data_IF_850832857837
#
_entry.id   IF_850832857837
#
_cell.length_a   1.000
_cell.length_b   1.000
_cell.length_c   1.000
_cell.angle_alpha   90.00
_cell.angle_beta   90.00
_cell.angle_gamma   90.00
#
_symmetry.space_group_name_H-M   'P 1'
#
loop_
_entity.id
_entity.type
_entity.pdbx_description
1 polymer ?
#
# COMPACT_ATOMS: atom_id res chain seq x y z
N UNK A 1 13.19 -21.06 2.51
CA UNK A 1 12.98 -20.03 3.96
C UNK A 1 12.41 -20.47 4.89
N UNK A 2 12.09 -19.87 6.11
CA UNK A 2 11.05 -20.13 6.81
C UNK A 2 10.11 -18.97 6.74
N UNK A 3 8.65 -19.21 6.91
CA UNK A 3 7.66 -18.71 6.46
C UNK A 3 7.52 -17.51 7.14
N UNK A 4 7.97 -16.97 8.23
CA UNK A 4 8.30 -16.09 9.20
C UNK A 4 9.13 -15.33 9.05
N UNK A 5 10.04 -15.52 8.66
CA UNK A 5 10.85 -14.82 7.68
C UNK A 5 10.73 -14.17 6.61
N UNK A 6 10.60 -14.77 5.95
CA UNK A 6 9.39 -14.24 4.46
C UNK A 6 8.53 -13.24 4.65
N UNK A 7 8.15 -13.20 5.86
CA UNK A 7 6.84 -12.49 5.89
C UNK A 7 7.55 -11.13 6.67
N UNK A 8 8.98 -11.00 7.58
CA UNK A 8 9.31 -9.87 8.15
C UNK A 8 10.13 -9.30 6.86
N UNK A 9 10.83 -10.27 6.03
CA UNK A 9 11.41 -9.45 4.92
C UNK A 9 10.63 -8.52 4.32
N UNK A 10 9.47 -9.03 3.76
CA UNK A 10 8.74 -8.59 3.06
C UNK A 10 7.88 -7.09 3.60
N UNK A 11 7.37 -7.16 4.77
CA UNK A 11 7.16 -6.09 6.21
C UNK A 11 8.34 -5.08 6.10
N UNK A 12 9.65 -5.13 5.83
CA UNK A 12 10.37 -4.40 5.76
C UNK A 12 10.52 -3.80 4.43
N UNK A 13 11.03 -4.47 3.14
CA UNK A 13 10.57 -4.35 2.32
C UNK A 13 9.75 -3.01 1.38
N UNK A 14 8.05 -3.33 2.21
CA UNK A 14 7.18 -2.63 1.98
C UNK A 14 7.51 -0.79 3.03
N UNK A 15 7.90 -1.13 3.99
CA UNK A 15 8.17 0.22 5.14
C UNK A 15 9.01 1.05 4.36
N UNK A 16 10.29 0.42 3.63
CA UNK A 16 11.18 1.39 3.07
C UNK A 16 10.61 2.01 1.66
N UNK A 17 10.07 1.05 1.24
CA UNK A 17 9.56 1.31 -0.05
C UNK A 17 8.48 2.72 0.36
N UNK A 18 7.68 2.24 1.39
CA UNK A 18 6.80 3.20 1.14
C UNK A 18 7.20 4.93 2.37
N UNK A 19 8.44 4.65 2.84
CA UNK A 19 8.89 5.98 3.44
C UNK A 19 9.78 6.75 1.94
N UNK A 20 10.01 5.73 1.17
CA UNK A 20 10.82 6.50 0.02
C UNK A 20 9.13 7.15 -0.75
N UNK A 21 8.87 6.53 -1.09
CA UNK A 21 7.67 6.98 -1.72
C UNK A 21 6.76 8.23 -1.09
N UNK A 22 6.44 8.22 0.00
CA UNK A 22 6.43 9.73 0.74
C UNK A 22 7.20 10.54 0.59
N UNK A 23 8.63 10.47 0.77
CA UNK A 23 9.72 11.49 0.47
C UNK A 23 9.49 11.74 -1.01
N UNK A 24 9.79 11.36 -1.77
CA UNK A 24 9.10 11.48 -3.16
C UNK A 24 7.74 12.32 -3.87
N UNK A 25 6.85 12.04 -2.76
CA UNK A 25 5.53 12.89 -3.31
C UNK A 25 5.12 13.76 -2.05
N UNK A 26 6.45 14.18 -0.90
CA UNK A 26 5.93 15.13 0.22
C UNK A 26 5.41 16.53 -0.46
N UNK A 27 5.80 16.84 -1.04
CA UNK A 27 5.60 18.13 -1.41
C UNK A 27 4.14 18.17 -2.13
N UNK A 28 3.61 17.20 -3.41
CA UNK A 28 2.20 17.57 -3.71
C UNK A 28 1.60 16.95 -2.58
N UNK A 29 1.48 16.35 -1.19
CA UNK A 29 0.98 15.61 -0.36
C UNK A 29 0.65 17.33 0.99
N UNK A 30 1.49 17.70 0.85
CA UNK A 30 1.33 18.98 1.62
C UNK A 30 0.83 20.33 0.76
N UNK A 31 0.89 20.30 -0.18
CA UNK A 31 0.43 21.44 -0.89
C UNK A 31 -1.31 20.84 -0.77
N UNK A 32 -1.46 19.68 -1.18
CA UNK A 32 -3.38 19.39 -1.02
C UNK A 32 -3.74 19.43 0.42
N UNK A 33 -2.70 19.36 1.24
CA UNK A 33 -3.02 19.32 2.79
C UNK A 33 -3.72 21.17 3.14
N UNK A 34 -2.46 21.87 2.79
CA UNK A 34 -2.55 23.27 2.53
C UNK A 34 -4.00 23.83 1.65
N UNK A 35 -4.26 23.10 0.63
CA UNK A 35 -5.65 23.48 -0.30
C UNK A 35 -6.87 23.07 0.51
N UNK A 36 -6.93 22.02 1.30
CA UNK A 36 -7.87 21.33 2.18
C UNK A 36 -8.31 22.49 3.39
N UNK A 37 -7.40 22.43 3.81
CA UNK A 37 -7.29 23.08 5.24
C UNK A 37 -6.64 24.82 5.31
N UNK A 38 -6.29 24.76 4.40
CA UNK A 38 -5.57 26.42 4.52
C UNK A 38 -4.25 26.45 5.24
N UNK A 39 -3.74 25.42 6.17
CA UNK A 39 -2.51 25.19 6.57
C UNK A 39 -1.39 24.45 6.73
N UNK A 40 -0.42 23.93 6.85
CA UNK A 40 0.55 23.33 6.96
C UNK A 40 -0.17 22.25 8.08
N UNK A 41 -0.36 20.96 8.24
CA UNK A 41 -0.85 19.77 9.06
C UNK A 41 0.54 20.09 10.17
N UNK A 42 0.39 20.41 12.10
CA UNK A 42 1.15 20.04 12.76
C UNK A 42 1.10 18.55 13.18
N UNK A 43 2.50 17.86 13.50
CA UNK A 43 2.49 17.00 14.00
C UNK A 43 2.41 16.93 15.21
N UNK A 44 1.25 16.58 15.86
CA UNK A 44 0.89 16.00 17.28
C UNK A 44 1.28 14.47 17.39
N UNK A 45 1.11 14.03 19.04
CA UNK A 45 1.71 13.17 19.23
C UNK A 45 -0.17 11.99 18.94
N UNK A 46 -1.13 12.39 18.77
CA UNK A 46 -2.17 11.70 18.47
C UNK A 46 -2.37 11.64 17.07
N UNK A 47 -1.91 11.74 15.97
CA UNK A 47 -1.48 12.13 14.69
C UNK A 47 -0.35 11.15 14.64
N UNK A 48 0.84 10.59 15.29
CA UNK A 48 1.72 9.69 15.44
C UNK A 48 1.21 8.60 15.68
N UNK A 49 0.47 8.37 16.74
CA UNK A 49 -0.65 7.14 16.96
C UNK A 49 -1.18 6.92 15.89
N UNK A 50 -1.99 7.78 15.32
CA UNK A 50 -3.21 7.11 14.21
C UNK A 50 -2.38 6.57 12.95
N UNK A 51 -0.98 7.04 12.28
CA UNK A 51 -0.16 6.86 12.04
C UNK A 51 0.44 5.52 12.35
N UNK A 52 0.77 5.28 12.79
CA UNK A 52 1.28 3.23 13.55
C UNK A 52 0.35 2.26 13.14
N UNK A 53 -1.14 2.95 13.39
CA UNK A 53 -2.12 2.07 13.45
C UNK A 53 -2.34 1.40 12.09
N UNK A 54 -2.21 3.20 11.46
CA UNK A 54 -2.51 2.45 9.27
C UNK A 54 -1.26 1.96 9.25
N UNK A 55 -0.29 1.74 9.36
CA UNK A 55 0.65 1.01 8.99
C UNK A 55 0.74 -0.37 9.69
N UNK A 56 0.03 -0.34 10.97
CA UNK A 56 -0.36 -1.79 11.71
C UNK A 56 -1.26 -2.46 10.91
N UNK A 57 -2.46 -1.49 10.63
CA UNK A 57 -3.74 -2.00 9.55
C UNK A 57 -3.36 -2.39 8.17
N UNK A 58 -2.40 -2.04 7.81
CA UNK A 58 -1.91 -2.10 6.19
C UNK A 58 -0.89 -3.34 5.95
N UNK A 59 0.07 -3.27 6.99
CA UNK A 59 0.90 -4.94 7.49
C UNK A 59 0.09 -5.99 7.69
N UNK A 60 -1.30 -5.93 8.39
CA UNK A 60 -2.35 -6.65 8.59
C UNK A 60 -2.86 -7.21 7.10
N UNK A 61 -3.31 -6.42 6.31
CA UNK A 61 -4.00 -6.72 4.94
C UNK A 61 -2.89 -7.22 4.00
N UNK A 62 -1.61 -7.10 3.70
CA UNK A 62 -0.59 -7.21 3.30
C UNK A 62 -0.62 -8.67 3.65
N UNK A 63 0.33 -9.14 4.98
CA UNK A 63 0.69 -10.14 5.28
C UNK A 63 -0.59 -11.01 5.42
N UNK A 64 -1.70 -11.16 6.29
CA UNK A 64 -2.82 -12.01 6.40
C UNK A 64 -4.23 -12.04 5.63
N UNK A 65 -4.12 -10.89 4.49
CA UNK A 65 -4.88 -10.94 3.47
C UNK A 65 -4.31 -11.09 1.89
N UNK A 66 -3.69 -10.08 1.48
CA UNK A 66 -3.17 -9.81 0.54
C UNK A 66 -2.26 -11.16 -0.20
N UNK A 67 -1.49 -11.67 0.58
CA UNK A 67 0.03 -12.83 0.31
C UNK A 67 -1.26 -14.42 0.48
N UNK A 68 -1.99 -14.50 1.67
CA UNK A 68 -2.79 -15.98 1.77
C UNK A 68 -3.56 -16.14 0.63
N UNK A 69 -4.18 -14.67 0.27
CA UNK A 69 -5.57 -14.63 -0.91
C UNK A 69 -4.56 -15.06 -2.11
N UNK A 70 -3.20 -14.59 -2.38
CA UNK A 70 -2.39 -15.14 -3.46
C UNK A 70 -1.87 -16.77 -3.69
N UNK A 71 -1.64 -16.97 -2.26
CA UNK A 71 -1.28 -18.21 -2.55
C UNK A 71 -2.02 -19.28 -2.21
N UNK A 72 -3.27 -18.99 -2.02
CA UNK A 72 -4.50 -19.91 -1.97
C UNK A 72 -5.12 -20.04 -3.80
N UNK A 73 -4.67 -18.81 -4.57
CA UNK A 73 -4.69 -19.05 -6.34
C UNK A 73 -3.64 -19.75 -6.68
N UNK A 74 -2.23 -19.88 -6.14
CA UNK A 74 -1.05 -20.63 -6.93
C UNK A 74 -0.63 -21.83 -7.27
N UNK A 75 -0.40 -22.40 -7.95
CA UNK A 75 0.03 -23.72 -8.58
C UNK A 75 1.50 -24.08 -7.96
N UNK A 76 2.10 -25.02 -7.28
CA UNK A 76 3.34 -25.41 -7.00
C UNK A 76 3.99 -25.67 -8.64
N UNK A 77 3.74 -25.62 -9.52
CA UNK A 77 4.32 -25.29 -10.80
C UNK A 77 4.14 -23.93 -11.79
N UNK A 78 3.56 -22.87 -11.00
CA UNK A 78 3.72 -21.81 -12.28
C UNK A 78 4.84 -21.02 -12.23
N UNK A 79 4.66 -21.12 -13.31
CA UNK A 79 5.98 -20.23 -13.98
C UNK A 79 6.11 -18.86 -13.34
N UNK A 80 7.45 -18.12 -14.04
CA UNK A 80 7.47 -16.47 -13.26
C UNK A 80 6.04 -15.83 -13.58
N UNK A 81 5.95 -15.93 -14.78
CA UNK A 81 4.78 -14.92 -15.34
C UNK A 81 3.95 -14.85 -14.73
N UNK A 82 2.98 -16.29 -14.76
CA UNK A 82 2.08 -16.72 -13.70
C UNK A 82 1.56 -16.49 -12.16
N UNK A 83 3.18 -15.98 -11.73
CA UNK A 83 3.47 -15.59 -10.50
C UNK A 83 2.98 -13.70 -10.31
N UNK A 84 3.98 -13.31 -11.34
CA UNK A 84 3.40 -11.79 -11.10
C UNK A 84 2.25 -11.48 -11.92
N UNK A 85 1.37 -12.42 -12.82
CA UNK A 85 0.10 -11.87 -12.94
C UNK A 85 -0.99 -12.38 -11.89
N UNK A 86 -0.79 -13.05 -11.05
CA UNK A 86 -1.64 -13.62 -9.54
C UNK A 86 -1.02 -13.02 -8.80
N UNK A 87 0.24 -12.26 -8.70
CA UNK A 87 0.37 -11.06 -7.70
C UNK A 87 -0.50 -10.35 -7.61
N UNK A 88 -0.44 -9.06 -9.38
CA UNK A 88 -1.49 -7.91 -9.78
C UNK A 88 -2.56 -8.14 -9.41
N UNK A 89 -3.47 -9.69 -9.41
CA UNK A 89 -4.65 -10.05 -9.59
C UNK A 89 -5.22 -9.97 -8.33
N UNK A 90 -4.23 -10.56 -7.50
CA UNK A 90 -4.68 -10.92 -5.80
C UNK A 90 -4.60 -10.18 -4.92
N UNK A 91 -3.36 -10.25 -5.13
CA UNK A 91 -2.41 -9.04 -4.09
C UNK A 91 -2.96 -7.88 -4.45
N UNK A 92 -2.84 -7.36 -5.97
CA UNK A 92 -2.90 -5.58 -6.08
C UNK A 92 -4.23 -5.54 -6.38
N UNK A 93 -5.04 -6.09 -5.97
CA UNK A 93 -6.65 -6.01 -6.06
C UNK A 93 -6.98 -5.35 -4.85
N UNK A 94 -6.29 -5.89 -3.45
CA UNK A 94 -6.39 -5.86 -2.46
C UNK A 94 -5.91 -4.69 -1.76
N UNK A 95 -4.93 -4.43 -2.68
CA UNK A 95 -4.11 -2.73 -2.25
C UNK A 95 -4.85 -2.05 -2.89
N UNK A 96 -5.49 -1.72 -3.91
CA UNK A 96 -5.95 -1.53 -4.66
C UNK A 96 -7.81 -0.67 -4.50
N UNK A 97 -8.22 -2.02 -3.63
CA UNK A 97 -9.56 -1.60 -2.78
C UNK A 97 -9.45 -0.92 -1.38
N UNK A 98 -8.02 -0.85 -0.73
CA UNK A 98 -7.90 -0.04 -0.01
C UNK A 98 -7.46 1.83 -0.05
N UNK A 99 -6.78 1.62 -0.73
CA UNK A 99 -6.19 3.11 -1.34
C UNK A 99 -7.26 3.55 -1.81
N UNK A 100 -8.09 2.87 -3.27
CA UNK A 100 -9.14 3.67 -4.02
C UNK A 100 -10.22 3.67 -3.02
N UNK A 101 -10.44 2.88 -1.89
CA UNK A 101 -11.83 3.35 -0.79
C UNK A 101 -11.86 4.42 -0.52
N UNK A 102 -9.99 4.82 0.24
CA UNK A 102 -9.55 5.60 0.87
C UNK A 102 -9.73 7.11 0.25
N UNK A 103 -8.84 7.18 -0.87
CA UNK A 103 -9.20 8.29 -2.00
C UNK A 103 -10.48 8.92 -2.75
N UNK A 104 -11.51 7.84 -2.93
CA UNK A 104 -12.47 8.30 -3.20
C UNK A 104 -13.54 8.99 -2.05
N UNK A 105 -13.50 7.68 -1.07
CA UNK A 105 -14.38 8.96 0.46
C UNK A 105 -13.67 10.44 0.17
N UNK A 106 -12.07 10.38 0.25
CA UNK A 106 -11.58 11.90 0.74
C UNK A 106 -12.11 12.62 -0.78
N UNK A 107 -12.08 12.17 -2.08
CA UNK A 107 -12.65 13.01 -3.30
C UNK A 107 -14.19 13.22 -2.48
N UNK A 108 -14.87 12.71 -1.92
CA UNK A 108 -16.43 12.48 -1.49
C UNK A 108 -16.51 13.72 -0.71
N UNK A 109 -15.39 13.81 0.80
CA UNK A 109 -15.47 14.97 1.91
C UNK A 109 -14.85 16.03 1.59
N UNK A 110 -13.80 15.97 0.78
CA UNK A 110 -12.75 17.11 0.63
C UNK A 110 -13.13 17.71 -0.49
N UNK A 111 -14.07 19.06 -0.83
CA UNK A 111 -13.99 19.19 -1.66
C UNK A 111 -13.17 19.97 -3.16
N UNK A 112 -11.80 19.86 -2.20
CA UNK A 112 -10.32 20.69 -3.28
C UNK A 112 -9.23 19.48 -2.72
N UNK A 113 -9.62 18.29 -2.71
CA UNK A 113 -8.78 17.19 -2.87
C UNK A 113 -8.30 16.96 -4.33
N UNK A 114 -7.55 16.84 -4.64
CA UNK A 114 -6.67 16.50 -5.80
C UNK A 114 -6.96 15.71 -6.59
N UNK A 115 -7.76 15.48 -7.47
CA UNK A 115 -7.96 13.87 -8.54
C UNK A 115 -6.59 13.35 -9.09
N UNK A 116 -5.93 14.03 -9.36
CA UNK A 116 -4.33 13.42 -9.78
C UNK A 116 -3.49 12.80 -8.82
N UNK A 117 -3.67 13.34 -7.40
CA UNK A 117 -2.88 12.09 -6.31
C UNK A 117 -3.63 11.25 -5.69
N UNK A 118 -5.35 11.40 -5.82
CA UNK A 118 -6.20 10.47 -5.39
C UNK A 118 -5.85 8.90 -6.16
N UNK A 119 -5.60 9.29 -7.86
CA UNK A 119 -5.37 8.66 -8.61
C UNK A 119 -3.91 7.90 -8.65
N UNK A 120 -2.56 8.52 -8.33
CA UNK A 120 -1.63 8.25 -7.81
C UNK A 120 -1.10 7.71 -7.02
N UNK A 121 -1.79 7.47 -5.52
CA UNK A 121 -1.65 7.23 -4.45
C UNK A 121 -2.55 5.93 -4.73
N UNK A 122 -3.79 5.60 -5.20
CA UNK A 122 -4.92 4.74 -5.93
C UNK A 122 -3.69 3.58 -6.74
N UNK A 123 -2.91 4.04 -7.56
CA UNK A 123 -1.76 3.75 -8.39
C UNK A 123 -0.59 2.61 -7.68
N UNK A 124 -0.58 3.32 -6.59
CA UNK A 124 0.76 3.12 -5.43
C UNK A 124 0.10 1.75 -4.57
N UNK A 125 -1.08 2.36 -4.24
CA UNK A 125 -1.62 0.90 -3.22
C UNK A 125 -1.61 0.01 -3.97
N UNK A 126 -2.22 -0.18 -5.26
CA UNK A 126 -2.11 -1.43 -6.01
C UNK A 126 -0.84 -2.42 -6.57
N UNK A 127 -0.27 -0.77 -7.00
CA UNK A 127 1.60 -1.87 -7.45
C UNK A 127 2.24 -2.00 -6.08
N UNK A 128 2.35 -1.87 -4.69
CA UNK A 128 3.49 -2.19 -3.50
C UNK A 128 2.78 -3.22 -3.25
N UNK A 129 1.21 -3.41 -3.51
CA UNK A 129 0.84 -5.09 -3.26
C UNK A 129 1.04 -5.34 -3.78
N UNK A 130 1.03 -5.30 -5.39
CA UNK A 130 1.50 -6.15 -6.51
C UNK A 130 2.58 -6.81 -6.49
N UNK A 131 3.71 -5.96 -6.09
CA UNK A 131 4.95 -5.97 -5.98
C UNK A 131 5.13 -6.51 -4.82
N UNK A 132 5.46 -6.72 -3.44
CA UNK A 132 5.31 -7.14 -2.34
C UNK A 132 4.57 -8.65 -2.44
N UNK A 133 3.66 -9.08 -2.46
CA UNK A 133 2.97 -10.39 -2.82
C UNK A 133 4.15 -11.16 -4.11
N UNK A 134 4.68 -10.80 -5.06
CA UNK A 134 5.29 -11.24 -5.93
C UNK A 134 6.76 -11.26 -5.35
N UNK A 135 7.09 -10.91 -4.86
CA UNK A 135 8.30 -10.80 -4.53
C UNK A 135 8.45 -11.96 -2.93
N UNK A 136 7.49 -11.86 -2.41
CA UNK A 136 7.21 -12.85 -1.12
C UNK A 136 7.44 -14.47 -2.17
N UNK A 137 6.54 -14.45 -2.82
CA UNK A 137 6.72 -15.28 -3.99
C UNK A 137 8.19 -16.33 -4.91
N UNK A 138 9.08 -14.75 -4.70
CA UNK A 138 10.56 -15.31 -4.97
C UNK A 138 11.02 -15.91 -3.98
N UNK A 139 10.88 -15.57 -3.21
CA UNK A 139 11.68 -15.64 -1.39
C UNK A 139 11.75 -17.49 -1.61
N UNK A 140 12.62 -18.10 -1.67
CA UNK A 140 12.86 -19.72 -1.73
C UNK A 140 12.86 -19.90 -0.60
#
# INVERSE_FOLDING_TARGET
>A
MDNNIKMLIVAVVYLVLDVVWIFLNIREQNENIIRIQGKQTEITYKRVVYIIICYILILLSLLHIAIPLTLNNIGNSDDLQTKAYKSIIYGGSVGFCIYGIYNLISLIIYEKFEITLALTDTAWGWFIYSFITFLYLLLK
#
